data_IF_112346343800
#
_entry.id   IF_112346343800
#
_cell.length_a   1.000
_cell.length_b   1.000
_cell.length_c   1.000
_cell.angle_alpha   90.00
_cell.angle_beta   90.00
_cell.angle_gamma   90.00
#
_symmetry.space_group_name_H-M   'P 1'
#
loop_
_entity.id
_entity.type
_entity.pdbx_description
1 polymer ?
#
# COMPACT_ATOMS: atom_id res chain seq x y z
N UNK A 1 -0.94 -12.39 10.27
CA UNK A 1 -0.29 -11.58 9.69
C UNK A 1 0.70 -10.72 10.25
N UNK A 2 0.73 -10.99 11.65
CA UNK A 2 1.71 -10.24 12.62
C UNK A 2 3.33 -10.28 12.30
N UNK A 3 3.74 -11.92 12.38
CA UNK A 3 5.10 -12.22 12.40
C UNK A 3 6.09 -12.26 10.82
N UNK A 4 4.86 -12.64 9.41
CA UNK A 4 5.66 -12.39 8.45
C UNK A 4 5.81 -10.85 8.31
N UNK A 5 5.18 -9.69 8.97
CA UNK A 5 5.79 -8.25 8.57
C UNK A 5 6.82 -7.41 9.49
N UNK A 6 6.93 -8.28 10.51
CA UNK A 6 8.07 -8.17 11.73
C UNK A 6 9.52 -8.69 11.02
N UNK A 7 9.31 -9.64 10.18
CA UNK A 7 10.16 -10.15 9.25
C UNK A 7 11.12 -9.67 8.29
N UNK A 8 10.04 -9.06 7.21
CA UNK A 8 10.11 -8.28 6.28
C UNK A 8 10.45 -6.67 6.92
N UNK A 9 10.49 -6.33 8.04
CA UNK A 9 10.71 -5.30 8.38
C UNK A 9 11.98 -5.33 8.98
N UNK A 10 12.65 -6.38 9.60
CA UNK A 10 13.91 -6.79 9.99
C UNK A 10 14.62 -6.78 8.71
N UNK A 11 14.42 -8.03 7.78
CA UNK A 11 14.72 -8.28 7.00
C UNK A 11 15.24 -6.65 5.67
N UNK A 12 14.24 -6.21 5.77
CA UNK A 12 15.05 -4.76 4.99
C UNK A 12 15.15 -3.69 5.91
N UNK A 13 15.17 -3.41 7.28
CA UNK A 13 15.73 -2.85 8.04
C UNK A 13 14.70 -1.14 7.67
N UNK A 14 13.34 -1.56 6.80
CA UNK A 14 12.54 -0.52 6.61
C UNK A 14 11.11 -0.69 7.30
N UNK A 15 10.04 0.15 6.95
CA UNK A 15 8.70 -0.49 7.21
C UNK A 15 8.56 -1.27 6.78
N UNK A 16 7.18 -2.37 6.93
CA UNK A 16 6.76 -3.12 6.27
C UNK A 16 5.16 -3.17 6.76
N UNK A 17 4.51 -4.21 5.68
CA UNK A 17 3.29 -4.26 6.12
C UNK A 17 2.98 -5.62 5.18
N UNK A 18 2.08 -6.25 6.26
CA UNK A 18 1.71 -7.83 5.74
C UNK A 18 -0.36 -8.39 5.91
N UNK A 19 -0.95 -8.97 5.32
CA UNK A 19 -2.17 -8.80 5.26
C UNK A 19 -2.23 -10.43 5.30
N UNK A 20 -3.24 -10.97 5.36
CA UNK A 20 -3.99 -12.47 5.63
C UNK A 20 -5.67 -11.94 4.88
N UNK A 21 -5.06 -12.71 3.36
CA UNK A 21 -6.09 -12.80 2.39
C UNK A 21 -7.25 -13.84 2.63
N UNK A 22 -8.34 -13.66 1.73
CA UNK A 22 -9.55 -14.78 2.11
C UNK A 22 -9.00 -16.43 2.47
N UNK A 23 -8.33 -16.41 1.13
CA UNK A 23 -8.31 -17.85 1.06
C UNK A 23 -6.57 -18.51 2.33
N UNK A 24 -6.65 -17.51 3.09
CA UNK A 24 -5.61 -17.95 3.68
C UNK A 24 -3.97 -17.24 3.35
N UNK A 25 -3.85 -16.66 2.16
CA UNK A 25 -2.82 -16.43 1.82
C UNK A 25 -2.20 -15.21 2.43
N UNK A 26 -0.92 -15.04 2.69
CA UNK A 26 0.18 -14.15 3.23
C UNK A 26 0.51 -13.40 2.33
N UNK A 27 0.34 -12.14 2.11
CA UNK A 27 1.05 -10.90 1.44
C UNK A 27 1.66 -10.03 1.87
N UNK A 28 2.83 -9.40 1.62
CA UNK A 28 3.73 -8.34 2.42
C UNK A 28 4.38 -7.26 1.39
N UNK A 29 4.27 -6.17 2.26
CA UNK A 29 4.69 -5.13 1.20
C UNK A 29 5.89 -4.56 2.40
N UNK A 30 6.68 -3.82 1.28
CA UNK A 30 8.58 -2.82 1.74
C UNK A 30 8.01 -1.77 1.52
N UNK A 31 8.55 -0.86 2.47
CA UNK A 31 9.06 0.34 1.77
C UNK A 31 9.65 0.45 0.36
N UNK A 32 9.76 1.28 -0.26
CA UNK A 32 10.56 1.66 -0.95
C UNK A 32 10.95 3.47 -1.66
N UNK A 33 10.89 3.15 -2.82
CA UNK A 33 11.31 4.64 -3.53
C UNK A 33 9.77 5.15 -3.75
N UNK A 34 9.24 4.61 -4.25
CA UNK A 34 8.02 4.45 -4.97
C UNK A 34 6.72 4.79 -4.10
N UNK A 35 6.82 3.56 -3.16
CA UNK A 35 5.31 3.59 -1.89
C UNK A 35 5.88 2.95 -0.64
N UNK A 36 5.15 3.57 0.04
CA UNK A 36 5.04 3.13 1.37
C UNK A 36 4.72 1.95 1.51
N UNK A 37 5.30 1.01 2.53
CA UNK A 37 4.64 -0.06 2.96
C UNK A 37 3.45 -0.90 2.47
N UNK A 38 1.89 0.13 3.09
CA UNK A 38 0.77 -0.30 2.84
C UNK A 38 0.52 -0.39 1.58
N UNK A 39 0.78 0.86 0.39
CA UNK A 39 0.56 0.56 -0.24
C UNK A 39 1.12 0.20 -1.32
N UNK A 40 2.43 -0.62 -1.15
CA UNK A 40 3.19 -1.48 -2.06
C UNK A 40 2.28 -3.30 -1.55
N UNK A 41 1.67 -2.99 0.19
CA UNK A 41 1.27 -4.56 0.49
C UNK A 41 -0.47 -4.35 -0.18
N UNK A 42 -0.97 -3.60 -0.31
CA UNK A 42 -2.41 -3.24 -1.30
C UNK A 42 -2.60 -3.62 -2.25
N UNK A 43 -1.38 -3.46 -3.28
CA UNK A 43 -0.76 -3.66 -4.80
C UNK A 43 -0.52 -5.07 -4.80
N UNK A 44 0.21 -5.95 -4.35
CA UNK A 44 0.73 -6.64 -3.97
C UNK A 44 -1.11 -8.00 -3.64
N UNK A 45 -1.79 -7.62 -2.68
CA UNK A 45 -2.67 -8.09 -1.98
C UNK A 45 -3.76 -8.32 -3.18
N UNK A 46 -4.11 -6.91 -3.96
CA UNK A 46 -5.03 -7.06 -5.38
C UNK A 46 -4.55 -7.84 -6.41
N UNK A 47 -3.07 -7.98 -6.74
CA UNK A 47 -2.72 -9.30 -7.59
C UNK A 47 -2.76 -10.26 -7.13
N UNK A 48 -2.79 -10.82 -6.18
CA UNK A 48 -2.49 -12.37 -5.59
C UNK A 48 -4.23 -12.86 -5.69
N UNK A 49 -5.23 -11.90 -5.05
CA UNK A 49 -6.32 -12.04 -5.06
C UNK A 49 -7.28 -11.99 -6.76
N UNK A 50 -6.85 -11.08 -7.61
CA UNK A 50 -6.61 -11.22 -9.44
C UNK A 50 -6.08 -12.12 -10.04
N UNK A 51 -5.10 -13.34 -9.31
CA UNK A 51 -4.37 -13.90 -10.23
C UNK A 51 -3.76 -13.44 -11.04
N UNK A 52 -2.88 -12.26 -10.78
CA UNK A 52 -2.47 -11.37 -11.72
C UNK A 52 -0.77 -12.15 -10.78
N UNK A 53 0.27 -12.26 -12.13
CA UNK A 53 1.73 -12.36 -12.10
C UNK A 53 2.09 -11.02 -11.20
N UNK A 54 3.40 -11.42 -10.35
CA UNK A 54 4.20 -11.01 -9.63
C UNK A 54 4.70 -9.34 -10.82
N UNK A 55 4.96 -10.15 -11.62
CA UNK A 55 6.50 -9.02 -12.56
C UNK A 55 5.28 -7.98 -13.09
N UNK A 56 3.94 -8.33 -13.03
CA UNK A 56 3.49 -7.29 -13.95
C UNK A 56 3.01 -6.13 -13.16
N UNK A 57 3.63 -5.11 -13.85
CA UNK A 57 3.15 -3.38 -13.11
C UNK A 57 1.78 -2.97 -13.34
N UNK A 58 1.18 -2.62 -12.35
CA UNK A 58 -0.19 -2.31 -12.82
C UNK A 58 -0.39 -1.15 -12.78
N UNK A 59 0.83 -0.24 -12.33
CA UNK A 59 0.89 1.50 -12.33
C UNK A 59 1.81 1.36 -13.14
N UNK A 60 2.29 2.23 -13.76
CA UNK A 60 3.19 2.42 -14.91
C UNK A 60 3.93 4.01 -14.35
N UNK A 61 5.14 4.17 -14.46
CA UNK A 61 5.98 5.13 -13.95
C UNK A 61 5.78 6.43 -14.40
N UNK A 62 4.74 6.15 -15.53
CA UNK A 62 4.46 7.25 -15.89
C UNK A 62 3.21 8.11 -15.38
N UNK A 63 2.28 7.25 -14.59
CA UNK A 63 1.34 7.59 -13.93
C UNK A 63 1.85 8.17 -12.63
N UNK A 64 2.51 7.71 -11.95
CA UNK A 64 3.41 7.50 -10.26
C UNK A 64 4.13 8.93 -10.32
N UNK A 65 5.16 9.15 -11.42
CA UNK A 65 6.00 10.36 -11.41
C UNK A 65 5.39 11.74 -11.16
N UNK A 66 4.18 12.01 -12.17
CA UNK A 66 3.58 13.34 -12.04
C UNK A 66 2.97 13.39 -10.61
N UNK A 67 2.19 12.11 -9.46
CA UNK A 67 1.92 12.47 -8.32
C UNK A 67 2.98 12.91 -7.54
N UNK A 68 4.21 12.22 -7.65
CA UNK A 68 5.43 12.43 -6.84
C UNK A 68 5.61 13.51 -6.88
N UNK A 69 6.06 14.13 -8.22
CA UNK A 69 6.39 15.87 -8.26
C UNK A 69 5.53 16.61 -7.97
N UNK A 70 3.68 16.36 -7.76
CA UNK A 70 3.24 17.66 -7.13
C UNK A 70 3.25 17.07 -6.02
N UNK A 71 3.71 16.34 -4.89
CA UNK A 71 3.54 16.02 -3.92
C UNK A 71 5.33 16.99 -3.32
N UNK A 72 6.16 16.87 -3.96
CA UNK A 72 7.32 17.35 -3.87
C UNK A 72 7.73 18.71 -4.41
N UNK A 73 7.37 19.18 -5.03
CA UNK A 73 7.93 20.19 -5.90
C UNK A 73 6.16 21.08 -5.69
N UNK A 74 5.30 20.73 -5.10
CA UNK A 74 4.08 22.10 -5.18
C UNK A 74 3.21 21.78 -4.06
N UNK A 75 3.49 20.51 -3.41
CA UNK A 75 2.61 20.72 -1.74
C UNK A 75 3.67 20.49 -0.83
N UNK A 76 5.03 20.72 -1.04
CA UNK A 76 6.28 20.62 -0.11
C UNK A 76 6.53 19.75 0.68
N UNK A 77 6.09 18.49 0.36
CA UNK A 77 5.88 17.07 0.92
C UNK A 77 7.79 16.80 0.94
N UNK A 78 8.55 16.51 1.98
CA UNK A 78 9.24 16.15 2.07
C UNK A 78 9.39 14.41 1.75
N UNK A 79 8.56 13.83 1.65
CA UNK A 79 8.03 12.45 1.22
C UNK A 79 7.35 12.39 0.17
N UNK A 80 7.88 11.52 -1.07
CA UNK A 80 7.56 11.68 -2.18
C UNK A 80 6.77 10.28 -2.44
N UNK A 81 6.68 9.17 -1.24
CA UNK A 81 6.03 7.95 -1.87
C UNK A 81 4.60 7.92 -1.85
N UNK A 82 4.29 7.06 -2.45
CA UNK A 82 2.48 7.37 -2.54
C UNK A 82 2.03 6.69 -1.20
N UNK A 83 1.04 7.14 -0.77
CA UNK A 83 -0.08 6.74 0.25
C UNK A 83 -1.15 6.02 -0.87
N UNK A 84 -1.68 4.98 0.17
CA UNK A 84 -3.17 4.17 -0.30
C UNK A 84 -3.92 4.72 -0.96
N UNK A 85 -4.13 6.22 -0.54
CA UNK A 85 -5.27 6.59 -1.15
C UNK A 85 -4.63 7.16 -3.04
N UNK A 86 -3.68 7.37 -2.86
CA UNK A 86 -3.33 7.95 -4.13
C UNK A 86 -2.56 6.93 -5.11
N UNK A 87 -2.22 5.88 -4.20
CA UNK A 87 -1.91 4.45 -5.35
C UNK A 87 -3.64 4.03 -5.75
N UNK A 88 -4.38 3.73 -5.08
CA UNK A 88 -6.10 3.83 -5.57
C UNK A 88 -6.38 4.49 -6.83
N UNK A 89 -6.12 6.08 -6.43
CA UNK A 89 -6.58 6.95 -7.56
C UNK A 89 -5.38 6.53 -8.70
N UNK A 90 -4.14 6.27 -8.58
CA UNK A 90 -3.07 6.02 -10.29
C UNK A 90 -4.07 4.80 -10.45
N UNK A 91 -4.40 3.59 -9.55
CA UNK A 91 -4.94 2.42 -10.56
C UNK A 91 -5.92 2.63 -11.25
N UNK A 92 -7.17 3.42 -10.58
CA UNK A 92 -8.52 3.92 -11.09
C UNK A 92 -7.96 4.77 -12.62
N UNK A 93 -6.81 5.07 -12.79
CA UNK A 93 -6.76 5.91 -13.86
C UNK A 93 -5.81 4.71 -14.98
N UNK A 94 -4.88 3.81 -14.49
CA UNK A 94 -4.53 2.80 -15.25
C UNK A 94 -5.35 1.88 -15.61
N UNK A 95 -6.95 1.85 -14.81
CA UNK A 95 -7.90 0.67 -15.31
C UNK A 95 -8.38 1.11 -16.11
N UNK A 96 -8.68 2.25 -17.02
CA UNK A 96 -8.90 2.79 -18.18
C UNK A 96 -8.24 2.36 -19.02
N UNK A 97 -7.15 1.98 -19.41
CA UNK A 97 -6.69 1.42 -20.15
C UNK A 97 -5.97 -0.21 -20.42
N UNK A 98 -5.72 -0.53 -18.73
CA UNK A 98 -4.63 -2.02 -18.53
C UNK A 98 -5.40 -2.39 -18.10
N UNK A 99 -6.24 -3.72 -18.34
CA UNK A 99 -7.39 -5.09 -18.03
C UNK A 99 -6.98 -5.67 -16.68
N UNK A 100 -5.43 -5.69 -16.71
CA UNK A 100 -5.29 -6.20 -15.58
C UNK A 100 -5.19 -5.41 -14.31
N UNK A 101 -5.12 -3.76 -14.37
CA UNK A 101 -5.54 -3.13 -13.39
C UNK A 101 -7.01 -2.79 -13.09
N UNK A 102 -7.87 -3.24 -14.08
CA UNK A 102 -8.77 -3.18 -14.00
C UNK A 102 -9.53 -4.50 -12.87
N UNK A 103 -8.85 -5.81 -13.48
CA UNK A 103 -9.15 -6.66 -12.68
C UNK A 103 -8.70 -6.98 -11.28
N UNK A 104 -7.27 -5.66 -11.25
CA UNK A 104 -6.97 -5.37 -9.66
C UNK A 104 -7.66 -4.32 -9.01
N UNK A 105 -8.87 -3.68 -9.86
CA UNK A 105 -9.82 -2.40 -9.22
C UNK A 105 -10.74 -3.00 -8.66
N UNK A 106 -11.19 -4.43 -9.96
CA UNK A 106 -12.56 -5.11 -9.40
C UNK A 106 -12.08 -6.37 -7.76
N UNK A 107 -10.90 -6.45 -7.51
CA UNK A 107 -10.90 -7.41 -6.66
C UNK A 107 -10.93 -6.65 -5.19
N UNK A 108 -11.05 -5.09 -5.17
CA UNK A 108 -10.96 -4.55 -3.99
C UNK A 108 -12.44 -4.79 -3.06
N UNK A 109 -13.22 -5.20 -3.67
CA UNK A 109 -14.52 -5.91 -3.16
C UNK A 109 -14.14 -7.30 -2.16
N UNK A 110 -12.94 -8.17 -2.32
CA UNK A 110 -12.81 -9.14 -1.45
C UNK A 110 -11.66 -8.41 -0.53
N UNK A 111 -11.11 -7.32 -0.33
CA UNK A 111 -10.33 -7.06 1.01
C UNK A 111 -11.13 -6.70 2.06
N UNK A 112 -12.48 -6.74 2.01
CA UNK A 112 -13.46 -6.31 3.17
C UNK A 112 -12.95 -7.78 3.84
N UNK A 113 -12.56 -7.19 5.31
CA UNK A 113 -12.31 -8.25 6.37
C UNK A 113 -11.33 -8.99 6.70
N UNK A 114 -10.08 -8.81 5.82
CA UNK A 114 -8.88 -8.96 5.61
C UNK A 114 -8.22 -8.32 6.96
N UNK A 115 -7.56 -9.06 7.42
CA UNK A 115 -6.19 -8.99 8.57
C UNK A 115 -4.88 -8.34 8.61
N UNK A 116 -5.43 -7.16 8.62
CA UNK A 116 -3.55 -6.67 8.11
C UNK A 116 -2.87 -5.82 9.60
N UNK A 117 -1.37 -6.02 9.30
CA UNK A 117 -0.23 -5.65 10.18
C UNK A 117 0.71 -5.10 9.81
N UNK A 118 0.78 -3.76 10.09
CA UNK A 118 1.49 -2.64 10.24
C UNK A 118 2.78 -2.83 11.25
N UNK A 119 4.41 -2.82 11.01
CA UNK A 119 5.56 -2.73 11.82
C UNK A 119 5.66 -1.37 12.15
N UNK A 120 4.47 -0.43 11.68
CA UNK A 120 4.75 0.78 12.41
C UNK A 120 3.14 1.53 12.50
N UNK A 121 2.80 2.90 13.35
CA UNK A 121 1.92 3.64 12.96
C UNK A 121 1.26 3.86 12.10
N UNK A 122 0.42 3.41 11.20
CA UNK A 122 -0.02 3.92 10.00
C UNK A 122 -0.12 5.27 10.00
N UNK A 123 -0.52 6.34 8.98
CA UNK A 123 -0.84 7.65 8.82
C UNK A 123 -2.30 7.31 8.58
N UNK A 124 -2.82 8.98 9.05
CA UNK A 124 -4.26 9.06 8.97
C UNK A 124 -5.22 8.46 8.11
N UNK A 125 -4.02 9.00 6.71
CA UNK A 125 -4.41 8.71 5.32
C UNK A 125 -4.72 7.25 4.87
N UNK A 126 -3.55 6.69 5.09
CA UNK A 126 -3.67 5.26 5.40
C UNK A 126 -4.82 4.40 5.98
N UNK A 127 -4.71 4.77 7.25
CA UNK A 127 -6.02 4.41 8.31
C UNK A 127 -7.61 4.56 7.59
N UNK A 128 -7.42 5.59 7.32
CA UNK A 128 -8.23 6.11 6.52
C UNK A 128 -9.24 5.35 5.41
N UNK A 129 -8.17 5.15 4.36
CA UNK A 129 -8.25 3.99 3.19
C UNK A 129 -8.72 2.56 3.35
N UNK A 130 -7.95 2.20 4.42
CA UNK A 130 -8.05 0.96 4.76
C UNK A 130 -9.15 0.36 5.32
N UNK A 131 -9.67 1.85 6.15
CA UNK A 131 -10.97 1.35 7.17
C UNK A 131 -12.25 1.43 6.20
N UNK A 132 -11.94 2.85 4.89
CA UNK A 132 -12.87 2.73 3.81
C UNK A 132 -13.42 1.28 3.18
N UNK A 133 -12.37 0.66 2.50
CA UNK A 133 -12.05 -0.73 2.09
C UNK A 133 -12.71 -2.53 3.14
N UNK A 134 -12.96 -1.74 4.75
CA UNK A 134 -13.16 -2.55 5.51
C UNK A 134 -11.91 -3.58 5.77
N UNK A 135 -11.00 -3.31 5.77
CA UNK A 135 -9.66 -3.93 6.35
C UNK A 135 -9.64 -3.67 7.69
N UNK A 136 -9.74 -4.87 8.73
CA UNK A 136 -8.89 -4.88 10.09
C UNK A 136 -7.76 -4.60 10.22
N UNK A 137 -6.83 -3.69 10.62
CA UNK A 137 -6.04 -3.21 11.04
C UNK A 137 -5.28 -3.26 12.43
N UNK A 138 -3.79 -4.05 12.71
CA UNK A 138 -3.14 -3.65 13.74
C UNK A 138 -1.79 -3.16 13.43
N UNK A 139 -0.72 -2.56 14.80
CA UNK A 139 -0.08 -1.91 14.22
C UNK A 139 1.20 -2.13 15.71
N UNK A 140 2.37 -2.12 15.18
CA UNK A 140 3.56 -1.47 16.32
C UNK A 140 3.32 -0.42 16.60
N UNK A 141 3.15 -0.28 18.14
CA UNK A 141 3.26 1.25 18.41
C UNK A 141 4.79 2.47 18.33
N UNK A 142 5.28 1.76 16.75
CA UNK A 142 6.87 2.30 16.41
C UNK A 142 5.69 3.34 15.57
N UNK A 143 6.96 4.81 15.33
CA UNK A 143 6.61 5.84 14.54
C UNK A 143 7.79 5.73 13.62
N UNK A 144 6.99 5.80 11.93
CA UNK A 144 8.43 6.03 10.72
C UNK A 144 8.92 7.11 10.92
N UNK A 145 8.79 8.22 11.42
CA UNK A 145 9.16 9.33 11.94
C UNK A 145 9.62 9.92 13.46
N UNK A 146 10.70 10.22 13.83
CA UNK A 146 10.86 10.89 14.77
C UNK A 146 9.90 12.30 15.45
N UNK A 147 9.66 13.20 14.20
CA UNK A 147 9.03 13.89 14.68
C UNK A 147 7.48 13.71 14.86
N UNK A 148 7.30 14.60 16.11
CA UNK A 148 5.82 14.63 16.93
C UNK A 148 4.45 15.82 16.17
N UNK A 149 4.88 16.70 15.18
CA UNK A 149 4.39 17.45 14.16
C UNK A 149 4.47 16.97 13.36
N UNK A 150 3.51 16.10 12.00
CA UNK A 150 3.02 15.99 11.16
C UNK A 150 2.75 17.44 10.51
N UNK A 151 3.79 18.24 10.43
CA UNK A 151 3.29 19.66 9.20
C UNK A 151 3.34 19.53 7.67
#
# INVERSE_FOLDING_TARGET
>A
CVEPAIEVSKKTNAPATAALLPDGQIVTGKTSSLLGATSAMLLNALKTIAGIDDSVKLISPSVISPIQHLKTEHFGSKNPRLHTNEVLLALSISAATDENAQRAMDALQYLRGCEVHSTVILSSVDSDTLSKLGINVTCEPERETRNLFNR
#
